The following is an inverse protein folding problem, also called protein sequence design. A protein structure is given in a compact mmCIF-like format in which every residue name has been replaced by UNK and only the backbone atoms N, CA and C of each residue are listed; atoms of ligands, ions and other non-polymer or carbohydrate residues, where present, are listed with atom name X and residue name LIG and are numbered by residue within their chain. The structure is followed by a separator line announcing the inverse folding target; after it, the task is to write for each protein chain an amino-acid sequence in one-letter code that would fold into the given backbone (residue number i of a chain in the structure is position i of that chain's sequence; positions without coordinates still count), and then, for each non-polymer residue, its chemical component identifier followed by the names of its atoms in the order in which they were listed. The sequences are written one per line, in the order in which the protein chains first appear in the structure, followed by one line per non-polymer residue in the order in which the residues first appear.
data_IF_460799763332
#
_entry.id   IF_460799763332
#
_cell.length_a   1.000
_cell.length_b   1.000
_cell.length_c   1.000
_cell.angle_alpha   90.00
_cell.angle_beta   90.00
_cell.angle_gamma   90.00
#
_symmetry.space_group_name_H-M   'P 1'
#
loop_
_entity.id
_entity.type
_entity.pdbx_description
1 polymer ?
#
# COMPACT_ATOMS: atom_id res chain seq x y z
N UNK A 1 34.04 -35.51 54.78
CA UNK A 1 34.13 -35.15 53.42
C UNK A 1 33.18 -36.78 53.39
N UNK A 2 32.65 -37.03 52.85
CA UNK A 2 31.86 -38.50 52.16
C UNK A 2 31.82 -38.95 50.89
N UNK A 3 32.95 -39.28 50.03
CA UNK A 3 33.50 -39.63 49.11
C UNK A 3 32.00 -40.50 48.72
N UNK A 4 31.14 -40.02 47.80
CA UNK A 4 30.00 -39.87 47.11
C UNK A 4 30.18 -41.58 45.90
N UNK A 5 30.04 -42.50 47.05
CA UNK A 5 29.91 -44.01 46.73
C UNK A 5 29.08 -43.96 45.17
N UNK A 6 30.01 -43.66 43.98
CA UNK A 6 29.56 -44.10 42.67
C UNK A 6 28.94 -45.43 42.64
N UNK A 7 27.82 -45.64 42.34
CA UNK A 7 27.54 -46.96 41.88
C UNK A 7 27.21 -46.93 40.53
N UNK A 8 28.38 -47.80 40.28
CA UNK A 8 28.99 -48.69 39.10
C UNK A 8 27.99 -50.27 38.66
N UNK A 9 27.13 -50.03 39.21
CA UNK A 9 26.08 -51.46 38.74
C UNK A 9 25.65 -51.19 37.66
N UNK A 10 25.65 -52.82 36.75
CA UNK A 10 25.32 -52.91 35.34
C UNK A 10 23.82 -51.96 35.21
N UNK A 11 22.77 -51.76 36.24
CA UNK A 11 21.27 -51.08 36.46
C UNK A 11 21.86 -49.46 36.01
N UNK A 12 22.62 -49.42 36.89
CA UNK A 12 22.80 -47.50 36.75
C UNK A 12 23.21 -46.61 35.49
N UNK A 13 23.86 -47.88 35.12
CA UNK A 13 24.90 -47.20 33.46
C UNK A 13 23.99 -47.52 32.59
N UNK A 14 23.09 -49.19 32.91
CA UNK A 14 21.68 -49.05 31.86
C UNK A 14 20.98 -47.93 31.56
N UNK A 15 20.38 -47.48 32.88
CA UNK A 15 19.44 -46.59 33.12
C UNK A 15 20.12 -45.25 32.90
N UNK A 16 21.46 -44.40 32.25
CA UNK A 16 22.29 -43.61 32.12
C UNK A 16 22.29 -43.70 30.91
N UNK A 17 22.32 -44.80 29.79
CA UNK A 17 22.70 -45.23 28.40
C UNK A 17 21.27 -45.03 27.65
N UNK A 18 20.10 -45.16 28.62
CA UNK A 18 18.65 -45.15 28.01
C UNK A 18 18.53 -43.63 27.90
N UNK A 19 18.98 -42.81 28.89
CA UNK A 19 18.74 -41.57 29.06
C UNK A 19 19.44 -40.96 28.19
N UNK A 20 20.44 -41.26 28.24
CA UNK A 20 21.17 -40.33 26.98
C UNK A 20 20.92 -40.50 25.49
N UNK A 21 20.48 -41.82 24.85
CA UNK A 21 20.12 -41.87 24.09
C UNK A 21 18.47 -41.97 23.29
N UNK A 22 17.87 -41.24 24.42
CA UNK A 22 16.77 -40.99 24.27
C UNK A 22 16.93 -38.95 24.28
N UNK A 23 17.92 -38.74 25.13
CA UNK A 23 18.29 -37.05 25.18
C UNK A 23 18.72 -36.73 23.02
N UNK A 24 19.98 -37.77 22.87
CA UNK A 24 20.15 -37.69 21.44
C UNK A 24 19.09 -37.94 20.60
N UNK A 25 18.44 -38.66 20.72
CA UNK A 25 16.77 -39.20 19.59
C UNK A 25 16.45 -38.16 19.63
N UNK A 26 16.11 -37.31 20.91
CA UNK A 26 14.97 -35.91 20.47
C UNK A 26 15.23 -34.96 20.28
N UNK A 27 16.80 -34.55 20.29
CA UNK A 27 17.76 -33.68 19.71
C UNK A 27 17.91 -34.33 18.13
N UNK A 28 17.75 -35.01 17.83
CA UNK A 28 17.92 -35.48 16.42
C UNK A 28 16.80 -35.25 16.25
N UNK A 29 15.37 -35.65 16.65
CA UNK A 29 14.44 -35.43 15.99
C UNK A 29 13.75 -34.06 16.12
N UNK A 30 14.49 -33.23 16.83
CA UNK A 30 14.14 -31.69 16.96
C UNK A 30 14.47 -31.35 15.44
N UNK A 31 15.86 -31.23 15.72
CA UNK A 31 17.04 -30.74 14.34
C UNK A 31 16.63 -31.12 13.29
N UNK A 32 15.80 -32.42 12.83
CA UNK A 32 15.00 -32.79 11.28
C UNK A 32 14.04 -32.18 11.30
N UNK A 33 13.29 -31.83 12.61
CA UNK A 33 12.17 -31.75 12.22
C UNK A 33 12.25 -30.02 11.72
N UNK A 34 13.00 -29.18 12.60
CA UNK A 34 13.17 -28.00 12.27
C UNK A 34 13.96 -27.59 10.44
N UNK A 35 14.75 -28.89 10.20
CA UNK A 35 15.11 -28.65 9.05
C UNK A 35 13.83 -29.09 7.72
N UNK A 36 13.46 -29.62 8.16
CA UNK A 36 11.77 -30.18 7.05
C UNK A 36 11.06 -28.74 7.28
N UNK A 37 10.83 -28.23 8.32
CA UNK A 37 9.40 -26.86 8.58
C UNK A 37 10.51 -26.04 7.77
N UNK A 38 12.12 -25.54 8.26
CA UNK A 38 12.71 -24.42 7.20
C UNK A 38 12.52 -24.76 5.72
N UNK A 39 12.72 -25.50 5.42
CA UNK A 39 13.56 -26.24 4.01
C UNK A 39 12.39 -25.08 2.77
N UNK A 40 11.04 -25.14 2.87
CA UNK A 40 10.33 -23.99 2.66
C UNK A 40 11.22 -23.00 2.53
N UNK A 41 11.46 -22.08 3.07
CA UNK A 41 11.26 -20.65 3.55
C UNK A 41 12.39 -20.27 2.45
N UNK A 42 13.08 -20.67 2.47
CA UNK A 42 14.26 -19.76 1.37
C UNK A 42 13.57 -19.82 -0.44
N UNK A 43 13.17 -21.27 -0.75
CA UNK A 43 12.91 -21.47 -2.20
C UNK A 43 11.33 -20.29 -2.35
N UNK A 44 10.29 -20.57 -0.95
CA UNK A 44 9.08 -19.53 -1.29
C UNK A 44 9.58 -17.69 -1.04
N UNK A 45 10.63 -17.42 -0.34
CA UNK A 45 11.50 -15.98 -0.47
C UNK A 45 11.62 -15.88 -1.97
N UNK A 46 12.34 -16.92 -2.76
CA UNK A 46 13.09 -16.25 -4.21
C UNK A 46 11.72 -16.37 -5.39
N UNK A 47 10.64 -17.10 -5.01
CA UNK A 47 9.35 -16.92 -5.68
C UNK A 47 8.10 -15.95 -5.49
N UNK A 48 8.40 -15.14 -4.13
CA UNK A 48 8.09 -13.91 -3.88
C UNK A 48 8.74 -12.98 -3.90
N UNK A 49 10.12 -12.83 -4.79
CA UNK A 49 10.77 -12.00 -4.83
C UNK A 49 11.02 -11.72 -6.66
N UNK A 50 10.72 -13.33 -7.26
CA UNK A 50 10.19 -13.03 -8.74
C UNK A 50 9.23 -12.35 -8.82
N UNK A 51 8.04 -12.91 -8.21
CA UNK A 51 6.55 -12.21 -8.53
C UNK A 51 6.82 -11.05 -8.07
N UNK A 52 6.98 -9.87 -7.29
CA UNK A 52 7.38 -8.78 -6.92
C UNK A 52 8.32 -7.88 -7.97
N UNK A 53 9.47 -8.55 -8.60
CA UNK A 53 9.95 -8.30 -9.84
C UNK A 53 8.98 -8.00 -10.81
N UNK A 54 8.99 -8.92 -11.09
CA UNK A 54 7.42 -9.33 -12.23
C UNK A 54 6.09 -7.97 -12.26
N UNK A 55 5.68 -7.98 -11.34
CA UNK A 55 5.13 -7.09 -10.90
C UNK A 55 4.95 -5.51 -11.11
N UNK A 56 6.47 -4.99 -10.39
CA UNK A 56 7.29 -4.21 -10.58
C UNK A 56 7.31 -3.27 -12.42
N UNK A 57 8.00 -4.72 -12.63
CA UNK A 57 8.15 -4.57 -14.51
C UNK A 57 6.59 -3.88 -14.71
N UNK A 58 5.79 -4.96 -14.70
CA UNK A 58 4.40 -4.38 -15.13
C UNK A 58 3.91 -3.54 -15.08
N UNK A 59 3.84 -3.02 -13.48
CA UNK A 59 3.84 -1.68 -13.09
C UNK A 59 4.19 -0.06 -14.37
N UNK A 60 5.13 -0.74 -14.42
CA UNK A 60 6.50 0.36 -14.60
C UNK A 60 6.31 0.91 -16.12
N UNK A 61 5.68 -0.82 -16.92
CA UNK A 61 5.05 -0.64 -18.72
C UNK A 61 3.57 0.07 -18.39
N UNK A 62 2.49 -0.11 -17.42
CA UNK A 62 1.46 0.16 -17.71
C UNK A 62 1.51 1.88 -17.24
N UNK A 63 2.27 2.32 -16.42
CA UNK A 63 2.34 3.77 -15.89
C UNK A 63 3.31 4.37 -17.32
N UNK A 64 4.44 3.91 -18.26
CA UNK A 64 4.94 4.38 -19.86
C UNK A 64 3.79 3.98 -20.61
N UNK A 65 2.59 3.45 -20.50
CA UNK A 65 1.73 3.22 -21.20
C UNK A 65 0.46 4.42 -20.99
N UNK A 66 0.16 4.32 -20.11
CA UNK A 66 -0.67 5.43 -19.29
C UNK A 66 -0.36 6.66 -19.73
N UNK A 67 1.17 6.96 -19.72
CA UNK A 67 1.69 8.56 -19.74
C UNK A 67 2.17 8.91 -21.39
N UNK A 68 1.74 7.42 -21.90
CA UNK A 68 2.09 7.53 -23.60
C UNK A 68 0.03 7.82 -24.09
N UNK A 69 -0.75 7.41 -23.29
CA UNK A 69 -2.04 7.45 -24.06
C UNK A 69 -2.54 8.68 -23.30
N UNK A 70 -2.06 9.12 -22.26
CA UNK A 70 -2.20 11.00 -21.63
C UNK A 70 -1.78 11.81 -22.24
N UNK A 71 -0.90 11.49 -22.91
CA UNK A 71 -0.69 12.60 -24.04
C UNK A 71 -2.00 13.74 -24.35
N UNK A 72 -1.94 15.02 -24.28
CA UNK A 72 -3.16 15.65 -24.35
C UNK A 72 -3.65 15.96 -25.66
N UNK A 73 -2.96 15.82 -26.69
CA UNK A 73 -2.63 16.10 -28.36
C UNK A 73 -3.63 14.70 -28.44
N UNK A 74 -2.95 13.25 -28.34
CA UNK A 74 -3.54 12.11 -28.84
C UNK A 74 -4.98 11.94 -28.22
N UNK A 75 -5.47 12.46 -26.81
CA UNK A 75 -6.52 12.37 -26.36
C UNK A 75 -7.64 13.68 -26.99
N UNK A 76 -7.09 14.18 -27.63
CA UNK A 76 -7.86 15.63 -28.61
C UNK A 76 -8.12 14.55 -29.61
N UNK A 77 -7.37 13.97 -30.45
CA UNK A 77 -7.48 13.29 -31.51
C UNK A 77 -8.44 12.40 -31.77
N UNK A 78 -8.31 11.47 -30.59
CA UNK A 78 -8.89 10.33 -30.05
C UNK A 78 -10.50 11.01 -29.77
N UNK A 79 -10.88 11.85 -29.47
CA UNK A 79 -11.91 12.41 -28.99
C UNK A 79 -12.55 13.08 -30.34
N UNK A 80 -11.89 13.30 -31.39
CA UNK A 80 -12.45 14.06 -32.22
C UNK A 80 -12.82 13.15 -33.19
N UNK A 81 -12.26 11.88 -33.34
CA UNK A 81 -12.50 10.26 -34.03
C UNK A 81 -13.92 10.20 -33.42
N UNK A 82 -13.87 10.04 -32.09
CA UNK A 82 -15.02 9.18 -31.69
C UNK A 82 -16.24 10.23 -31.52
N UNK A 83 -16.16 11.57 -32.66
CA UNK A 83 -17.45 12.29 -32.47
C UNK A 83 -17.59 13.53 -31.38
N UNK A 84 -16.55 13.29 -30.49
CA UNK A 84 -16.69 14.51 -29.84
C UNK A 84 -16.13 16.27 -30.41
N UNK A 85 -17.14 17.26 -30.19
CA UNK A 85 -16.46 18.24 -30.33
C UNK A 85 -16.04 18.87 -29.36
N UNK A 86 -14.87 20.00 -29.64
CA UNK A 86 -14.50 21.01 -28.84
C UNK A 86 -15.31 21.81 -27.84
N UNK A 87 -14.84 22.26 -26.83
CA UNK A 87 -16.01 23.13 -26.49
C UNK A 87 -16.28 24.42 -26.82
N UNK A 88 -15.12 25.06 -27.91
CA UNK A 88 -15.14 25.82 -28.51
C UNK A 88 -16.21 26.00 -29.63
N UNK A 89 -16.31 24.93 -29.83
CA UNK A 89 -17.27 24.17 -31.58
C UNK A 89 -18.47 23.67 -31.10
N UNK A 90 -18.84 23.78 -29.82
CA UNK A 90 -19.77 23.02 -28.81
C UNK A 90 -21.32 24.52 -29.17
N UNK A 91 -22.46 24.28 -29.88
CA UNK A 91 -23.51 25.24 -29.74
C UNK A 91 -23.90 25.88 -28.77
N UNK A 92 -23.36 26.85 -28.24
CA UNK A 92 -23.40 27.97 -27.20
C UNK A 92 -24.73 28.25 -27.40
N UNK A 93 -25.99 27.52 -26.78
CA UNK A 93 -27.10 28.37 -26.45
C UNK A 93 -27.00 29.70 -25.26
N UNK A 94 -26.92 30.71 -26.22
CA UNK A 94 -26.87 32.06 -25.26
C UNK A 94 -28.38 32.46 -25.21
N UNK A 95 -28.45 32.13 -23.61
CA UNK A 95 -30.07 32.30 -22.98
C UNK A 95 -30.01 34.15 -22.54
N UNK A 96 -31.21 34.80 -22.95
CA UNK A 96 -31.09 35.76 -22.87
C UNK A 96 -32.01 35.98 -21.55
N UNK A 97 -30.48 35.97 -20.18
CA UNK A 97 -31.13 36.27 -18.99
C UNK A 97 -31.99 37.23 -18.68
N UNK A 98 -32.85 37.55 -18.78
CA UNK A 98 -33.81 38.40 -18.77
C UNK A 98 -33.28 39.37 -17.32
N UNK A 99 -33.73 40.73 -17.44
CA UNK A 99 -33.10 41.48 -15.80
C UNK A 99 -34.00 40.99 -15.14
N UNK A 100 -33.98 40.76 -13.92
CA UNK A 100 -34.65 41.11 -13.02
C UNK A 100 -34.60 42.55 -12.78
N UNK A 101 -35.71 42.79 -12.52
CA UNK A 101 -36.43 44.27 -12.06
C UNK A 101 -35.61 44.48 -11.21
N UNK A 102 -34.45 45.52 -10.94
CA UNK A 102 -33.67 46.08 -9.89
C UNK A 102 -34.53 46.60 -8.72
N UNK A 103 -33.95 46.29 -7.57
CA UNK A 103 -35.17 46.15 -6.04
C UNK A 103 -35.40 47.77 -5.99
N UNK A 104 -36.67 47.79 -5.29
CA UNK A 104 -36.83 49.45 -5.60
C UNK A 104 -35.69 49.93 -4.60
N UNK A 105 -34.98 51.21 -4.88
CA UNK A 105 -34.21 51.56 -4.27
C UNK A 105 -34.79 52.04 -2.59
N UNK A 106 -33.79 51.33 -1.80
CA UNK A 106 -34.20 51.80 0.12
C UNK A 106 -33.92 52.77 0.17
N UNK A 107 -35.06 53.63 0.71
CA UNK A 107 -34.93 55.31 1.30
C UNK A 107 -33.27 55.22 2.18
N UNK A 108 -32.36 56.08 2.15
CA UNK A 108 -31.22 55.65 2.26
C UNK A 108 -31.61 56.89 4.37
N UNK A 109 -31.76 55.45 5.30
CA UNK A 109 -32.16 56.04 6.44
C UNK A 109 -30.74 56.06 7.38
N UNK A 110 -30.07 56.99 7.31
CA UNK A 110 -29.36 57.72 8.69
C UNK A 110 -28.05 58.62 8.14
N UNK A 111 -28.14 59.68 8.75
CA UNK A 111 -27.48 60.95 8.70
C UNK A 111 -26.36 60.33 9.43
N UNK A 112 -25.04 59.72 8.55
CA UNK A 112 -23.89 59.32 9.41
C UNK A 112 -23.22 60.99 9.95
N UNK A 113 -23.06 61.07 11.06
CA UNK A 113 -22.36 62.00 11.75
C UNK A 113 -20.85 61.40 11.75
N UNK A 114 -20.03 61.80 10.71
CA UNK A 114 -18.79 61.53 10.79
C UNK A 114 -18.10 62.24 11.93
N UNK A 115 -17.80 61.76 12.99
CA UNK A 115 -16.57 62.69 13.77
C UNK A 115 -15.25 62.14 13.79
N UNK A 116 -14.30 62.90 13.31
CA UNK A 116 -13.18 62.53 12.30
C UNK A 116 -12.59 63.55 13.70
N UNK A 117 -11.28 62.56 14.10
CA UNK A 117 -10.61 63.36 15.36
C UNK A 117 -9.06 62.74 15.16
N UNK A 118 -8.49 63.87 14.44
CA UNK A 118 -6.73 63.59 14.46
C UNK A 118 -5.88 64.48 15.11
N UNK A 119 -5.52 63.41 15.76
CA UNK A 119 -4.08 63.75 16.95
C UNK A 119 -4.65 63.90 18.18
#
# INVERSE_FOLDING_TARGET
MTLSRLDLSVATWRARAIRYVVIYLLLALALVGARFFTQGVRPALRAAQEREAVLTTQRDELELRVQALGNPQRIRDWALQNGMRRFAEAPKTTQDLSSIPAPAPISAHTTLEVTTEWK
#
